data_IF_644545891412
#
_entry.id   IF_644545891412
#
_cell.length_a   1.000
_cell.length_b   1.000
_cell.length_c   1.000
_cell.angle_alpha   90.00
_cell.angle_beta   90.00
_cell.angle_gamma   90.00
#
_symmetry.space_group_name_H-M   'P 1'
#
loop_
_entity.id
_entity.type
_entity.pdbx_description
1 polymer ?
#
# COMPACT_ATOMS: atom_id res chain seq x y z
N UNK A 1 3.28 16.43 -6.07
CA UNK A 1 2.22 15.43 -6.89
C UNK A 1 1.82 16.25 -8.49
N UNK A 2 0.98 17.11 -7.76
CA UNK A 2 -0.31 17.60 -8.91
C UNK A 2 0.91 18.33 -10.16
N UNK A 3 1.55 19.01 -10.07
CA UNK A 3 2.19 19.97 -11.17
C UNK A 3 2.85 18.97 -12.09
N UNK A 4 3.38 18.26 -11.44
CA UNK A 4 4.46 17.12 -12.12
C UNK A 4 3.45 16.22 -12.62
N UNK A 5 2.53 15.98 -12.74
CA UNK A 5 1.42 14.78 -13.19
C UNK A 5 0.46 15.66 -14.29
N UNK A 6 0.27 17.23 -14.05
CA UNK A 6 0.46 18.07 -15.32
C UNK A 6 1.39 18.09 -16.09
N UNK A 7 2.43 18.93 -16.05
CA UNK A 7 3.52 18.35 -16.74
C UNK A 7 3.79 17.45 -17.53
N UNK A 8 3.46 15.96 -17.15
CA UNK A 8 3.89 14.73 -17.80
C UNK A 8 2.50 14.30 -18.52
N UNK A 9 1.26 14.71 -18.45
CA UNK A 9 0.06 14.83 -19.38
C UNK A 9 0.54 15.80 -20.41
N UNK A 10 0.84 16.77 -20.42
CA UNK A 10 0.54 17.83 -21.21
C UNK A 10 1.83 17.85 -22.38
N UNK A 11 3.27 17.78 -22.02
CA UNK A 11 4.54 17.32 -22.46
C UNK A 11 4.83 15.86 -23.02
N UNK A 12 4.77 14.52 -22.09
CA UNK A 12 5.43 13.36 -21.63
C UNK A 12 4.54 12.09 -22.04
N UNK A 13 2.80 12.36 -22.66
CA UNK A 13 1.93 11.06 -22.62
C UNK A 13 1.95 10.47 -23.62
N UNK A 14 2.54 11.25 -24.93
CA UNK A 14 3.00 10.66 -26.35
C UNK A 14 4.07 9.72 -26.83
N UNK A 15 4.73 10.22 -25.39
CA UNK A 15 6.29 9.70 -25.16
C UNK A 15 6.99 8.73 -25.56
N UNK A 16 7.68 7.65 -25.88
CA UNK A 16 8.85 6.33 -25.87
C UNK A 16 8.19 6.42 -24.36
N UNK A 17 8.17 5.33 -23.87
CA UNK A 17 7.95 4.13 -22.08
C UNK A 17 8.64 4.83 -21.90
N UNK A 18 10.34 4.69 -22.03
CA UNK A 18 11.62 4.78 -21.33
C UNK A 18 11.90 5.88 -21.48
N UNK A 19 11.36 6.98 -21.51
CA UNK A 19 10.93 9.06 -21.60
C UNK A 19 10.52 8.88 -20.20
N UNK A 20 9.06 8.70 -20.34
CA UNK A 20 7.92 8.22 -19.40
C UNK A 20 8.46 7.85 -18.07
N UNK A 21 9.66 6.75 -17.90
CA UNK A 21 9.86 6.14 -16.85
C UNK A 21 11.05 6.80 -15.95
N UNK A 22 11.94 7.80 -17.38
CA UNK A 22 13.13 8.44 -16.70
C UNK A 22 12.58 9.71 -16.12
N UNK A 23 11.47 10.71 -17.08
CA UNK A 23 11.01 11.41 -16.16
C UNK A 23 10.28 11.14 -14.56
N UNK A 24 9.48 10.09 -14.20
CA UNK A 24 9.08 9.61 -13.11
C UNK A 24 9.94 9.05 -12.09
N UNK A 25 10.73 8.70 -12.52
CA UNK A 25 12.36 8.01 -11.73
C UNK A 25 12.68 9.43 -11.54
N UNK A 26 12.93 10.38 -12.52
CA UNK A 26 14.04 11.67 -11.84
C UNK A 26 13.24 12.59 -10.96
N UNK A 27 11.81 12.76 -11.35
CA UNK A 27 10.90 13.49 -10.62
C UNK A 27 10.51 13.02 -9.12
N UNK A 28 10.56 11.69 -9.17
CA UNK A 28 10.36 11.40 -7.73
C UNK A 28 11.71 11.18 -6.71
N UNK A 29 12.55 10.84 -7.31
CA UNK A 29 13.82 10.67 -6.60
C UNK A 29 14.45 12.40 -6.26
N UNK A 30 14.29 13.55 -7.40
CA UNK A 30 13.94 14.79 -6.61
C UNK A 30 12.89 14.88 -5.57
N UNK A 31 11.76 14.86 -5.74
CA UNK A 31 10.54 15.07 -4.50
C UNK A 31 11.58 14.11 -3.48
N UNK A 32 12.23 12.70 -3.18
CA UNK A 32 12.20 12.02 -2.03
C UNK A 32 14.01 12.85 -1.59
N UNK A 33 14.49 13.19 -2.60
CA UNK A 33 15.58 14.21 -2.00
C UNK A 33 15.30 15.38 -1.01
N UNK A 34 14.38 16.15 -1.89
CA UNK A 34 13.50 17.55 -1.61
C UNK A 34 13.32 17.45 0.10
N UNK A 35 12.74 16.38 0.31
CA UNK A 35 12.16 16.25 1.81
C UNK A 35 13.14 15.27 2.50
N UNK A 36 13.35 14.68 2.20
CA UNK A 36 14.76 13.32 2.99
C UNK A 36 16.20 13.35 2.75
N UNK A 37 16.78 14.65 2.12
CA UNK A 37 18.11 14.94 1.81
C UNK A 37 18.64 13.66 1.25
N UNK A 38 20.12 13.51 1.81
CA UNK A 38 20.93 12.19 1.48
C UNK A 38 20.35 11.12 1.64
N UNK A 39 19.49 10.77 2.72
CA UNK A 39 18.56 9.76 3.69
C UNK A 39 17.83 9.26 2.81
N UNK A 40 17.17 9.79 1.18
CA UNK A 40 16.83 9.10 0.14
C UNK A 40 17.77 7.58 -0.54
N UNK A 41 18.98 7.84 -0.13
CA UNK A 41 19.86 6.57 -0.38
C UNK A 41 19.01 5.26 -0.09
N UNK A 42 18.56 5.35 1.47
CA UNK A 42 18.25 3.84 1.82
C UNK A 42 16.78 3.80 1.00
N UNK A 43 16.21 4.55 0.57
CA UNK A 43 14.98 4.16 -0.76
C UNK A 43 15.45 3.32 -1.76
N UNK A 44 16.93 4.19 -2.15
CA UNK A 44 17.79 4.06 -3.75
C UNK A 44 18.16 2.31 -3.69
N UNK A 45 19.08 1.89 -2.25
CA UNK A 45 19.75 0.78 -1.69
C UNK A 45 18.84 -0.37 -1.75
N UNK A 46 17.57 -0.58 -1.81
CA UNK A 46 16.55 -1.35 -1.18
C UNK A 46 15.83 -1.59 -2.58
N UNK A 47 15.51 -0.60 -3.70
CA UNK A 47 15.17 -0.59 -4.88
C UNK A 47 15.93 -1.70 -5.66
N UNK A 48 17.40 -1.19 -5.27
CA UNK A 48 18.83 -1.25 -6.25
C UNK A 48 18.92 -2.97 -5.74
N UNK A 49 19.02 -3.26 -4.53
CA UNK A 49 18.80 -4.77 -3.62
C UNK A 49 17.65 -5.91 -4.62
N UNK A 50 16.56 -5.28 -4.62
CA UNK A 50 15.38 -6.02 -5.30
C UNK A 50 15.55 -6.24 -6.49
N UNK A 51 15.96 -5.18 -7.16
CA UNK A 51 16.47 -5.45 -8.61
C UNK A 51 17.54 -6.27 -8.98
N UNK A 52 18.10 -6.27 -8.29
CA UNK A 52 19.79 -7.64 -7.99
C UNK A 52 18.85 -8.72 -7.87
N UNK A 53 18.48 -9.32 -6.75
CA UNK A 53 17.72 -10.36 -6.17
C UNK A 53 16.74 -11.19 -7.47
N UNK A 54 15.94 -10.22 -8.26
CA UNK A 54 15.20 -10.38 -9.01
C UNK A 54 15.59 -11.01 -10.08
N UNK A 55 16.73 -10.19 -10.89
CA UNK A 55 17.44 -10.54 -11.59
C UNK A 55 18.56 -11.60 -11.57
N UNK A 56 19.19 -11.59 -10.87
CA UNK A 56 20.13 -12.48 -10.59
C UNK A 56 19.90 -14.43 -9.95
N UNK A 57 18.72 -13.93 -8.80
CA UNK A 57 17.64 -15.54 -8.32
C UNK A 57 16.68 -15.98 -9.11
N UNK A 58 15.98 -14.94 -9.91
CA UNK A 58 14.58 -15.31 -10.69
C UNK A 58 13.56 -14.84 -9.96
N UNK A 59 12.59 -15.94 -10.45
CA UNK A 59 11.31 -15.79 -9.97
C UNK A 59 11.16 -16.99 -8.73
N UNK A 60 11.61 -16.82 -7.95
CA UNK A 60 12.00 -18.12 -6.51
C UNK A 60 11.39 -17.96 -5.51
N UNK A 61 11.16 -19.24 -4.53
CA UNK A 61 10.65 -18.86 -3.44
C UNK A 61 11.79 -18.41 -2.76
N UNK A 62 13.20 -18.42 -3.18
CA UNK A 62 14.27 -17.78 -2.17
C UNK A 62 14.29 -16.32 -2.41
N UNK A 63 14.29 -15.75 -3.14
CA UNK A 63 13.55 -14.57 -3.99
C UNK A 63 13.02 -13.98 -3.02
N UNK A 64 11.87 -14.33 -2.86
CA UNK A 64 10.73 -13.77 -2.15
C UNK A 64 10.82 -13.76 -0.59
N UNK A 65 11.54 -14.86 -0.31
CA UNK A 65 12.41 -15.31 1.15
C UNK A 65 13.24 -14.30 1.12
N UNK A 66 14.44 -14.28 0.61
CA UNK A 66 15.59 -12.89 0.85
C UNK A 66 14.80 -11.74 1.17
N UNK A 67 13.81 -11.49 -0.54
CA UNK A 67 13.63 -9.82 -0.15
C UNK A 67 12.72 -9.52 1.08
N UNK A 68 11.47 -10.17 1.66
CA UNK A 68 10.96 -9.85 2.57
C UNK A 68 12.10 -9.58 4.02
N UNK A 69 12.82 -10.55 3.66
CA UNK A 69 13.59 -10.41 5.17
C UNK A 69 14.71 -9.51 5.16
N UNK A 70 15.01 -9.27 3.99
CA UNK A 70 16.04 -8.01 4.11
C UNK A 70 14.83 -6.34 4.02
N UNK A 71 14.02 -6.26 3.54
CA UNK A 71 13.30 -5.26 3.45
C UNK A 71 12.30 -5.07 4.36
N UNK A 72 12.41 -5.93 5.50
CA UNK A 72 11.30 -5.89 6.63
C UNK A 72 12.53 -5.77 8.04
N UNK A 73 13.84 -6.50 7.50
CA UNK A 73 15.21 -5.71 8.61
C UNK A 73 15.21 -4.74 8.06
N UNK A 74 15.59 -3.97 7.03
CA UNK A 74 16.14 -2.68 6.76
C UNK A 74 15.32 -1.94 7.31
N UNK A 75 13.72 -1.91 7.53
CA UNK A 75 12.88 -0.81 7.71
C UNK A 75 12.87 -1.10 9.15
N UNK A 76 12.91 -2.03 9.79
CA UNK A 76 13.12 -1.93 11.55
C UNK A 76 14.27 -1.30 11.78
N UNK A 77 15.23 -1.34 11.02
CA UNK A 77 16.55 -1.06 11.66
C UNK A 77 16.59 0.33 11.37
N UNK A 78 15.78 0.91 10.10
CA UNK A 78 15.36 2.02 10.07
C UNK A 78 14.54 3.08 11.23
N UNK A 79 13.13 2.26 11.67
CA UNK A 79 12.61 2.97 13.13
C UNK A 79 13.30 2.77 14.35
N UNK A 80 14.24 1.23 14.48
CA UNK A 80 15.34 1.45 15.72
C UNK A 80 16.43 3.02 15.63
N UNK A 81 16.45 3.09 14.64
CA UNK A 81 17.86 4.17 14.83
C UNK A 81 16.84 5.36 14.72
N UNK A 82 16.26 5.87 13.97
CA UNK A 82 15.02 7.15 14.19
C UNK A 82 14.77 7.02 15.74
N UNK A 83 14.24 6.20 16.19
CA UNK A 83 13.27 6.21 17.49
C UNK A 83 14.46 6.64 18.54
N UNK A 84 15.69 5.94 18.38
CA UNK A 84 16.93 6.66 19.44
C UNK A 84 17.17 8.36 19.51
N UNK A 85 16.50 8.99 18.18
CA UNK A 85 17.24 10.33 18.71
C UNK A 85 16.25 11.28 19.09
N UNK A 86 15.54 10.87 19.85
CA UNK A 86 14.33 11.54 20.71
C UNK A 86 13.24 12.73 20.44
N UNK A 87 13.28 12.57 19.16
CA UNK A 87 12.17 13.85 18.36
C UNK A 87 11.49 12.84 17.28
N UNK A 88 10.09 12.67 17.77
CA UNK A 88 8.82 11.98 16.65
C UNK A 88 9.46 13.09 15.31
N UNK A 89 9.87 12.43 14.58
CA UNK A 89 10.10 13.55 13.17
C UNK A 89 9.75 12.62 12.07
N UNK A 90 9.19 13.61 10.85
CA UNK A 90 9.53 12.52 9.65
C UNK A 90 10.05 12.37 9.17
N UNK A 91 10.27 11.28 9.38
CA UNK A 91 11.82 10.67 8.70
C UNK A 91 12.07 9.98 7.36
N UNK A 92 12.74 9.51 7.04
CA UNK A 92 12.93 8.93 6.00
C UNK A 92 12.22 7.42 5.58
N UNK A 93 11.77 6.84 7.06
CA UNK A 93 11.18 5.28 7.61
C UNK A 93 10.12 5.35 6.98
N UNK A 94 9.58 6.79 7.10
CA UNK A 94 7.64 7.17 6.57
C UNK A 94 7.50 6.50 4.71
N UNK A 95 8.33 7.13 4.15
CA UNK A 95 7.70 6.98 2.25
C UNK A 95 8.41 5.22 2.44
N UNK A 96 9.51 4.75 3.35
CA UNK A 96 10.46 3.70 2.81
C UNK A 96 9.44 2.64 3.88
N UNK A 97 8.52 2.73 4.64
CA UNK A 97 7.61 1.74 4.97
C UNK A 97 6.41 1.55 3.86
N UNK A 98 6.03 2.22 3.14
CA UNK A 98 5.12 2.27 1.98
C UNK A 98 5.98 0.98 1.00
N UNK A 99 7.35 1.79 0.69
CA UNK A 99 8.35 1.56 -0.28
C UNK A 99 8.58 -0.41 0.44
N UNK A 100 8.66 -0.88 1.14
CA UNK A 100 8.93 -2.09 1.83
C UNK A 100 7.65 -2.77 1.03
N UNK A 101 6.30 -2.30 1.33
CA UNK A 101 5.76 -3.55 0.72
C UNK A 101 5.52 -3.50 -0.64
N UNK A 102 5.62 -2.56 -1.29
CA UNK A 102 5.90 -2.51 -2.64
C UNK A 102 6.54 -3.39 -3.27
N UNK A 103 7.94 -3.52 -2.69
CA UNK A 103 8.67 -4.00 -3.23
C UNK A 103 8.46 -5.53 -2.75
N UNK A 104 8.22 -6.24 -1.54
CA UNK A 104 7.50 -7.32 -0.96
C UNK A 104 6.57 -8.15 -2.37
N UNK A 105 5.86 -7.21 -2.28
CA UNK A 105 4.72 -7.49 -3.64
C UNK A 105 5.11 -7.85 -4.80
N UNK A 106 6.12 -6.97 -5.38
CA UNK A 106 6.72 -6.87 -6.35
C UNK A 106 7.16 -8.62 -6.75
N UNK A 107 7.97 -8.74 -5.89
CA UNK A 107 8.73 -10.50 -5.55
C UNK A 107 7.94 -11.63 -5.49
N UNK A 108 6.56 -11.07 -5.08
CA UNK A 108 5.45 -12.35 -4.79
C UNK A 108 4.76 -12.19 -6.30
N UNK A 109 4.62 -11.14 -6.95
CA UNK A 109 3.72 -11.05 -8.49
C UNK A 109 4.54 -11.56 -9.07
N UNK A 110 5.90 -11.12 -9.22
CA UNK A 110 6.84 -12.12 -10.68
C UNK A 110 7.02 -13.26 -10.36
N UNK A 111 6.96 -14.23 -9.01
CA UNK A 111 6.97 -15.41 -8.63
C UNK A 111 5.60 -16.04 -9.63
N UNK A 112 4.30 -15.06 -8.90
CA UNK A 112 2.66 -15.95 -9.16
C UNK A 112 2.72 -16.06 -10.98
N UNK A 113 3.26 -14.48 -11.74
CA UNK A 113 3.06 -14.61 -13.17
C UNK A 113 4.32 -15.56 -13.93
N UNK A 114 5.82 -16.05 -13.17
CA UNK A 114 6.02 -17.01 -13.88
C UNK A 114 5.89 -18.57 -13.81
N UNK A 115 4.68 -18.88 -12.14
CA UNK A 115 4.26 -20.41 -12.03
C UNK A 115 2.79 -20.29 -13.16
N UNK A 116 2.21 -18.96 -13.16
CA UNK A 116 1.15 -18.93 -14.22
C UNK A 116 1.59 -19.13 -15.81
N UNK A 117 2.75 -18.84 -16.19
CA UNK A 117 2.85 -19.39 -17.46
C UNK A 117 3.64 -20.37 -17.73
N UNK A 118 4.12 -21.26 -16.67
CA UNK A 118 4.53 -22.72 -16.68
C UNK A 118 3.28 -23.71 -16.74
N UNK A 119 2.52 -23.17 -15.84
CA UNK A 119 1.26 -24.11 -15.87
C UNK A 119 0.52 -23.97 -17.00
N UNK A 120 0.32 -22.55 -17.85
CA UNK A 120 -0.13 -22.91 -19.19
C UNK A 120 0.62 -23.76 -19.74
N UNK A 121 1.90 -23.58 -19.91
CA UNK A 121 2.84 -24.53 -20.78
C UNK A 121 2.90 -25.84 -20.65
N UNK A 122 3.11 -26.74 -19.80
CA UNK A 122 2.50 -27.35 -19.11
C UNK A 122 1.03 -28.45 -19.16
N UNK A 123 0.27 -27.62 -19.60
CA UNK A 123 -1.10 -28.37 -19.71
C UNK A 123 -1.30 -28.47 -21.54
N UNK A 124 -0.86 -28.99 -22.56
CA UNK A 124 -1.61 -29.85 -23.66
C UNK A 124 -1.98 -30.98 -23.35
N UNK A 125 -3.49 -31.30 -23.25
CA UNK A 125 -4.21 -32.43 -23.83
C UNK A 125 -4.44 -33.00 -22.22
N UNK A 126 -5.77 -32.93 -21.82
CA UNK A 126 -5.87 -33.70 -20.42
C UNK A 126 -5.85 -32.66 -18.96
N UNK A 127 -6.56 -31.73 -18.37
CA UNK A 127 -6.17 -31.53 -17.18
C UNK A 127 -7.48 -31.95 -16.59
N UNK A 128 -8.05 -33.17 -15.80
CA UNK A 128 -8.39 -33.44 -14.51
C UNK A 128 -8.19 -32.39 -13.78
N UNK A 129 -9.41 -31.76 -12.73
CA UNK A 129 -9.16 -30.70 -11.66
C UNK A 129 -8.07 -30.92 -11.03
N UNK A 130 -7.61 -30.07 -10.73
CA UNK A 130 -6.53 -29.92 -10.29
C UNK A 130 -6.93 -29.79 -8.51
N UNK A 131 -5.81 -29.70 -7.83
CA UNK A 131 -6.26 -29.63 -6.06
C UNK A 131 -7.12 -28.27 -5.86
N UNK A 132 -8.46 -28.22 -5.07
CA UNK A 132 -8.65 -27.06 -5.23
C UNK A 132 -8.26 -25.91 -4.62
N UNK A 133 -7.42 -26.28 -3.69
CA UNK A 133 -6.56 -25.34 -3.10
C UNK A 133 -5.10 -24.67 -3.59
N UNK A 134 -5.07 -24.97 -5.16
CA UNK A 134 -3.85 -24.59 -5.91
C UNK A 134 -4.68 -23.87 -6.84
N UNK A 135 -5.94 -24.34 -7.40
CA UNK A 135 -6.66 -23.49 -8.29
C UNK A 135 -7.71 -22.11 -7.68
N UNK A 136 -7.56 -22.06 -6.54
CA UNK A 136 -8.00 -20.90 -5.69
C UNK A 136 -6.88 -20.07 -5.52
N UNK A 137 -5.69 -20.73 -5.24
CA UNK A 137 -4.66 -19.59 -5.14
C UNK A 137 -4.07 -19.37 -6.36
N UNK A 138 -4.41 -19.45 -7.28
CA UNK A 138 -4.00 -18.97 -9.05
C UNK A 138 -5.52 -18.39 -9.02
N UNK A 139 -6.20 -18.32 -9.41
CA UNK A 139 -7.45 -17.14 -9.55
C UNK A 139 -7.03 -15.92 -8.41
N UNK A 140 -6.40 -16.36 -7.43
CA UNK A 140 -6.39 -15.26 -6.00
C UNK A 140 -5.35 -13.67 -6.83
N UNK A 141 -4.43 -14.30 -7.66
CA UNK A 141 -3.64 -13.47 -8.03
C UNK A 141 -3.25 -13.16 -9.60
N UNK A 142 -4.28 -13.81 -10.12
CA UNK A 142 -4.41 -13.06 -11.84
C UNK A 142 -3.93 -11.47 -11.98
N UNK A 143 -5.09 -11.07 -11.42
CA UNK A 143 -4.56 -9.23 -11.88
C UNK A 143 -3.11 -8.88 -11.40
N UNK A 144 -2.72 -9.52 -9.81
CA UNK A 144 -1.07 -8.64 -10.15
C UNK A 144 0.12 -9.55 -10.47
N UNK A 145 0.10 -10.65 -11.30
CA UNK A 145 0.65 -11.76 -11.62
C UNK A 145 1.50 -11.01 -12.71
N UNK A 146 2.99 -10.76 -12.87
CA UNK A 146 3.83 -10.33 -13.89
C UNK A 146 5.01 -11.13 -14.21
N UNK A 147 4.70 -11.07 -15.44
CA UNK A 147 5.44 -12.59 -16.48
C UNK A 147 6.41 -11.74 -16.67
N UNK A 148 7.02 -10.73 -16.89
CA UNK A 148 8.39 -10.27 -16.92
C UNK A 148 9.22 -10.15 -15.72
N UNK A 149 10.37 -9.84 -15.46
CA UNK A 149 10.89 -9.26 -14.19
C UNK A 149 11.42 -7.96 -15.01
N UNK A 150 10.88 -7.17 -14.35
CA UNK A 150 10.89 -5.63 -14.17
C UNK A 150 12.25 -5.22 -14.26
N UNK A 151 12.56 -4.20 -15.54
CA UNK A 151 13.64 -3.25 -15.77
C UNK A 151 14.32 -2.56 -14.30
N UNK A 152 15.85 -2.02 -14.31
CA UNK A 152 15.63 -1.36 -13.39
C UNK A 152 14.78 0.16 -13.15
N UNK A 153 14.86 0.89 -14.65
CA UNK A 153 13.92 1.78 -14.85
C UNK A 153 12.64 1.44 -14.92
N UNK A 154 11.91 0.60 -14.77
CA UNK A 154 10.78 0.20 -14.85
C UNK A 154 10.54 0.33 -13.03
N UNK A 155 10.94 -0.50 -12.25
CA UNK A 155 11.12 -0.50 -10.91
C UNK A 155 11.05 1.00 -10.38
N UNK A 156 12.39 1.18 -10.64
CA UNK A 156 12.32 2.41 -9.95
C UNK A 156 10.93 3.44 -9.88
N UNK A 157 10.85 4.29 -11.61
CA UNK A 157 9.78 4.74 -11.94
C UNK A 157 8.36 4.37 -11.45
N UNK A 158 8.59 3.06 -10.73
CA UNK A 158 7.30 2.79 -9.96
C UNK A 158 7.15 2.72 -9.07
N UNK A 159 8.60 2.64 -8.03
CA UNK A 159 8.67 3.12 -6.53
C UNK A 159 8.97 4.42 -6.26
N UNK A 160 8.86 5.35 -7.57
CA UNK A 160 9.08 6.96 -7.37
C UNK A 160 8.13 7.13 -7.49
N UNK A 161 7.12 6.71 -8.19
CA UNK A 161 5.79 6.97 -8.64
C UNK A 161 5.34 8.11 -7.85
N UNK A 162 5.11 9.27 -8.31
CA UNK A 162 4.81 10.66 -7.34
C UNK A 162 3.88 11.16 -6.66
N UNK A 163 2.26 9.74 -7.76
CA UNK A 163 0.82 9.88 -7.05
C UNK A 163 1.22 8.84 -5.52
N UNK A 164 1.87 7.83 -5.45
CA UNK A 164 1.88 7.16 -3.93
C UNK A 164 3.28 7.01 -3.84
N UNK A 165 4.41 7.75 -3.43
CA UNK A 165 5.95 6.89 -3.07
C UNK A 165 5.80 7.64 -1.72
N UNK A 166 5.10 8.91 -1.35
CA UNK A 166 5.62 9.33 0.20
C UNK A 166 4.40 9.15 0.87
N UNK A 167 2.74 8.89 0.93
CA UNK A 167 2.18 8.29 2.07
C UNK A 167 0.84 7.63 1.18
N UNK A 168 0.70 7.57 -0.26
CA UNK A 168 -0.68 7.70 -1.12
C UNK A 168 -0.58 6.06 -1.19
N UNK A 169 -1.92 5.51 -1.57
CA UNK A 169 -2.14 4.64 -1.73
C UNK A 169 -1.15 3.31 -2.51
N UNK A 170 -0.94 1.98 -2.11
CA UNK A 170 0.00 1.46 -2.91
C UNK A 170 -0.81 1.10 -4.36
N UNK A 171 -0.20 1.11 -5.52
CA UNK A 171 -0.66 1.20 -6.66
C UNK A 171 -0.29 -0.06 -7.12
N UNK A 172 -0.60 -0.90 -7.72
CA UNK A 172 -0.29 -2.43 -7.99
C UNK A 172 0.33 -2.20 -9.22
N UNK A 173 1.68 -3.03 -9.44
CA UNK A 173 2.58 -3.01 -10.72
C UNK A 173 2.22 -2.66 -11.76
N UNK A 174 1.03 -3.68 -12.45
CA UNK A 174 0.79 -4.24 -13.09
C UNK A 174 -0.59 -2.82 -13.75
N UNK A 175 -0.66 -2.19 -12.93
CA UNK A 175 -2.28 -1.28 -13.31
C UNK A 175 -0.47 0.14 -13.61
N UNK A 176 0.10 0.34 -12.66
CA UNK A 176 1.33 1.61 -13.35
C UNK A 176 1.90 1.47 -14.31
N UNK A 177 1.87 -0.17 -15.00
CA UNK A 177 2.45 -0.59 -16.27
C UNK A 177 1.19 -0.17 -17.46
N UNK A 178 0.14 -0.36 -17.35
CA UNK A 178 -0.80 -0.45 -17.79
C UNK A 178 -0.76 1.60 -18.26
N UNK A 179 -0.79 2.28 -16.78
CA UNK A 179 -0.65 3.61 -16.79
C UNK A 179 0.34 4.00 -17.75
N UNK A 180 1.69 3.84 -17.34
CA UNK A 180 2.69 4.25 -18.36
C UNK A 180 3.27 3.59 -19.73
N UNK A 181 2.70 2.50 -19.96
CA UNK A 181 2.12 2.06 -21.44
C UNK A 181 1.59 2.95 -22.51
N UNK A 182 0.36 3.46 -21.43
CA UNK A 182 -0.65 4.16 -21.98
C UNK A 182 -0.02 5.48 -22.53
N UNK A 183 -0.43 5.86 -24.24
CA UNK A 183 -0.27 7.10 -24.55
C UNK A 183 -1.74 7.81 -24.80
N UNK A 184 -2.30 7.71 -23.71
CA UNK A 184 -3.17 8.67 -23.34
C UNK A 184 -2.93 10.14 -22.13
N UNK A 185 -3.45 10.38 -22.77
CA UNK A 185 -3.75 12.42 -21.77
C UNK A 185 -4.89 11.66 -20.78
N UNK A 186 -4.59 11.39 -19.60
CA UNK A 186 -5.27 11.63 -19.05
C UNK A 186 -6.14 12.58 -18.08
N UNK A 187 -5.70 13.69 -18.27
CA UNK A 187 -5.91 15.07 -17.22
C UNK A 187 -7.34 15.71 -17.74
N UNK A 188 -7.79 15.64 -18.88
CA UNK A 188 -9.27 15.85 -19.35
C UNK A 188 -10.26 15.13 -17.98
N UNK A 189 -10.03 13.53 -17.88
CA UNK A 189 -10.39 12.84 -17.19
C UNK A 189 -10.13 12.96 -15.74
N UNK A 190 -9.36 13.38 -15.50
CA UNK A 190 -8.94 13.61 -13.62
C UNK A 190 -9.13 15.01 -13.20
N UNK A 191 -8.69 16.08 -14.04
CA UNK A 191 -8.60 17.56 -13.47
C UNK A 191 -9.21 17.62 -12.38
N UNK A 192 -10.78 17.76 -13.11
CA UNK A 192 -12.11 17.78 -11.70
C UNK A 192 -12.10 17.28 -10.50
N UNK A 193 -11.82 16.04 -10.49
CA UNK A 193 -11.07 14.79 -9.86
C UNK A 193 -10.39 15.77 -8.91
N UNK A 194 -8.99 15.53 -9.09
CA UNK A 194 -8.01 16.29 -8.74
C UNK A 194 -8.36 17.94 -8.04
N UNK A 195 -8.78 18.46 -8.77
CA UNK A 195 -8.89 19.65 -8.20
C UNK A 195 -9.82 19.98 -6.73
N UNK A 196 -10.62 18.79 -7.28
CA UNK A 196 -11.32 18.62 -5.65
C UNK A 196 -10.99 18.30 -4.95
N UNK A 197 -9.88 17.43 -4.50
CA UNK A 197 -9.38 16.91 -3.65
C UNK A 197 -8.31 17.69 -2.89
N UNK A 198 -7.76 18.31 -4.16
CA UNK A 198 -6.71 19.12 -3.70
C UNK A 198 -7.35 20.43 -3.02
N UNK A 199 -8.95 20.97 -2.87
CA UNK A 199 -9.42 22.15 -2.32
C UNK A 199 -9.50 21.50 -1.22
N UNK A 200 -9.88 19.97 -1.26
CA UNK A 200 -10.64 19.18 -0.06
C UNK A 200 -9.37 19.55 1.13
N UNK A 201 -8.09 18.94 0.59
CA UNK A 201 -6.68 18.81 1.05
C UNK A 201 -6.23 20.03 1.96
N UNK A 202 -6.44 21.47 1.00
CA UNK A 202 -5.97 22.31 1.50
C UNK A 202 -7.20 23.04 2.63
N UNK A 203 -8.23 22.96 2.58
CA UNK A 203 -9.23 23.20 3.28
C UNK A 203 -8.98 22.71 4.87
N UNK A 204 -8.51 21.43 4.65
CA UNK A 204 -8.28 20.62 5.96
C UNK A 204 -7.42 21.08 6.51
N UNK A 205 -5.71 21.38 5.76
CA UNK A 205 -4.83 21.74 5.83
C UNK A 205 -5.01 23.39 6.99
N UNK A 206 -5.96 24.27 6.50
CA UNK A 206 -5.75 25.64 6.71
C UNK A 206 -6.70 25.28 8.03
N UNK A 207 -8.18 24.42 8.55
CA UNK A 207 -8.13 24.22 9.62
C UNK A 207 -7.86 23.52 10.33
N UNK A 208 -6.58 22.64 10.10
CA UNK A 208 -6.04 22.08 10.83
C UNK A 208 -4.75 23.41 11.54
N UNK A 209 -4.21 23.80 10.81
CA UNK A 209 -3.25 24.79 10.96
C UNK A 209 -3.77 25.98 11.72
N UNK A 210 -5.00 26.47 11.94
CA UNK A 210 -5.63 27.17 12.32
C UNK A 210 -6.04 26.77 13.44
N UNK A 211 -6.72 26.00 13.82
CA UNK A 211 -7.59 24.91 15.06
C UNK A 211 -6.40 24.41 15.79
N UNK A 212 -5.01 23.96 15.26
CA UNK A 212 -4.02 23.73 15.92
C UNK A 212 -3.63 24.48 17.11
N UNK A 213 -4.28 26.03 16.53
CA UNK A 213 -3.11 27.18 17.76
C UNK A 213 -4.26 27.31 19.01
N UNK A 214 -5.57 26.75 18.38
CA UNK A 214 -6.70 27.24 19.62
C UNK A 214 -6.70 25.92 20.55
N UNK A 215 -6.98 24.83 20.00
CA UNK A 215 -7.07 23.55 20.20
C UNK A 215 -5.98 22.59 19.83
N UNK A 216 -4.87 22.49 21.08
CA UNK A 216 -4.15 21.44 21.63
C UNK A 216 -4.52 19.91 20.90
N UNK A 217 -3.67 18.82 20.38
CA UNK A 217 -3.83 17.97 19.48
C UNK A 217 -4.64 16.77 20.81
N UNK A 218 -4.72 17.23 22.44
CA UNK A 218 -4.97 16.41 23.41
C UNK A 218 -6.26 16.90 23.90
N UNK A 219 -7.21 17.81 23.33
CA UNK A 219 -8.69 17.93 23.14
C UNK A 219 -9.14 17.61 22.04
N UNK A 220 -8.75 17.02 21.20
CA UNK A 220 -9.39 15.87 20.16
C UNK A 220 -9.04 14.39 20.56
N UNK A 221 -8.70 13.95 21.72
CA UNK A 221 -8.23 13.05 22.33
C UNK A 221 -9.25 13.43 23.66
N UNK A 222 -10.17 14.07 24.04
CA UNK A 222 -11.07 14.29 25.37
C UNK A 222 -12.27 14.23 25.40
N UNK A 223 -13.12 13.48 25.95
CA UNK A 223 -14.44 13.41 26.05
C UNK A 223 -15.22 13.98 25.61
N UNK A 224 -15.07 15.64 25.56
CA UNK A 224 -15.84 16.78 25.24
C UNK A 224 -15.82 16.88 23.74
N UNK A 225 -14.98 16.56 23.38
CA UNK A 225 -14.63 16.32 21.55
C UNK A 225 -15.12 15.24 21.13
N UNK A 226 -15.33 14.40 21.76
CA UNK A 226 -16.30 13.47 21.70
C UNK A 226 -17.56 13.43 21.61
N UNK A 227 -18.25 14.21 22.45
CA UNK A 227 -19.42 14.54 22.70
C UNK A 227 -19.89 15.68 21.52
N UNK A 228 -18.70 16.47 20.95
CA UNK A 228 -19.26 17.67 20.03
C UNK A 228 -19.64 16.53 18.97
N UNK A 229 -18.46 15.99 18.61
CA UNK A 229 -18.53 15.02 17.21
C UNK A 229 -20.13 14.49 17.21
N UNK A 230 -20.50 13.50 18.69
CA UNK A 230 -21.78 12.72 18.47
C UNK A 230 -23.35 14.03 18.21
N UNK A 231 -22.98 15.10 18.79
CA UNK A 231 -24.17 16.43 19.44
C UNK A 231 -24.33 16.87 17.46
N UNK A 232 -23.38 17.28 16.69
CA UNK A 232 -23.11 18.03 15.74
C UNK A 232 -23.93 17.20 14.31
N UNK A 233 -23.85 16.66 14.52
CA UNK A 233 -24.61 15.28 13.64
C UNK A 233 -23.47 15.31 12.49
N UNK A 234 -22.72 15.42 12.17
CA UNK A 234 -21.22 15.24 11.30
C UNK A 234 -21.76 13.83 10.80
N UNK A 235 -22.39 12.67 11.47
CA UNK A 235 -22.48 11.36 11.19
C UNK A 235 -23.98 10.81 10.25
N UNK A 236 -24.48 11.60 9.82
CA UNK A 236 -25.27 11.71 8.71
C UNK A 236 -25.58 12.12 7.32
N UNK A 237 -25.59 10.84 6.57
CA UNK A 237 -26.01 10.82 5.08
C UNK A 237 -26.97 9.86 4.56
N UNK A 238 -27.74 10.23 3.78
CA UNK A 238 -28.81 9.17 3.41
C UNK A 238 -28.90 9.30 1.99
N UNK A 239 -27.66 9.84 0.98
CA UNK A 239 -27.26 9.62 -0.65
C UNK A 239 -25.96 9.85 -1.38
N UNK A 240 -26.03 8.65 -1.44
CA UNK A 240 -24.39 8.54 -2.00
C UNK A 240 -24.16 6.73 -3.15
N UNK A 241 -24.71 7.34 -4.62
CA UNK A 241 -23.84 6.52 -5.50
C UNK A 241 -22.85 6.98 -6.46
N UNK A 242 -21.73 6.30 -6.29
CA UNK A 242 -20.29 6.50 -7.50
C UNK A 242 -19.08 7.40 -6.60
N UNK A 243 -18.32 7.50 -7.14
CA UNK A 243 -16.96 6.75 -7.50
C UNK A 243 -15.81 6.99 -6.60
N UNK A 244 -15.16 5.57 -5.98
CA UNK A 244 -13.80 5.73 -5.43
C UNK A 244 -13.21 4.25 -6.35
N UNK A 245 -12.18 5.44 -6.75
CA UNK A 245 -10.88 4.21 -7.93
C UNK A 245 -9.44 4.75 -7.30
N UNK A 246 -9.80 5.53 -5.96
CA UNK A 246 -8.09 5.79 -5.76
C UNK A 246 -8.21 6.59 -4.21
N UNK A 247 -8.86 5.54 -3.14
CA UNK A 247 -9.03 5.92 -2.00
C UNK A 247 -8.90 4.81 -1.03
N UNK A 248 -7.42 5.31 -0.29
CA UNK A 248 -7.39 4.29 0.64
C UNK A 248 -7.94 4.41 2.17
N UNK A 249 -9.39 5.06 2.10
CA UNK A 249 -10.19 5.06 2.97
C UNK A 249 -11.88 5.33 2.73
N UNK A 250 -12.62 4.53 2.84
CA UNK A 250 -13.97 5.13 2.45
C UNK A 250 -14.59 5.46 4.06
N UNK A 251 -14.62 7.07 3.83
CA UNK A 251 -14.98 7.84 5.21
C UNK A 251 -16.86 7.51 5.82
N UNK A 252 -17.34 7.28 4.42
CA UNK A 252 -18.96 7.09 5.48
C UNK A 252 -18.87 5.55 5.90
N UNK A 253 -18.08 5.15 5.02
CA UNK A 253 -18.60 3.39 5.87
C UNK A 253 -17.69 3.01 7.02
N UNK A 254 -16.41 4.11 7.06
CA UNK A 254 -15.99 3.77 8.11
C UNK A 254 -17.01 4.67 9.33
N UNK A 255 -17.45 5.50 9.44
CA UNK A 255 -17.87 6.52 10.05
C UNK A 255 -19.77 5.79 10.85
N UNK A 256 -20.30 4.89 9.71
CA UNK A 256 -21.17 4.18 9.80
C UNK A 256 -20.95 2.64 9.82
N UNK A 257 -19.45 1.96 10.41
CA UNK A 257 -19.95 0.66 10.28
C UNK A 257 -19.83 0.05 11.80
N UNK A 258 -20.99 -0.66 11.43
CA UNK A 258 -21.86 -1.37 13.12
C UNK A 258 -21.15 -2.58 13.52
N UNK A 259 -20.54 -3.00 12.83
CA UNK A 259 -19.57 -4.13 13.13
C UNK A 259 -17.32 -4.05 13.12
N UNK A 260 -16.93 -4.55 13.98
CA UNK A 260 -15.54 -3.72 13.69
C UNK A 260 -15.04 -4.79 11.81
N UNK A 261 -15.04 -5.56 11.83
CA UNK A 261 -14.87 -6.33 10.45
C UNK A 261 -15.72 -5.17 9.20
N UNK A 262 -16.32 -4.35 9.49
CA UNK A 262 -16.62 -2.89 8.52
C UNK A 262 -16.01 -1.87 8.75
N UNK A 263 -15.18 -1.56 9.75
CA UNK A 263 -13.83 -0.99 10.46
C UNK A 263 -12.99 -0.79 9.84
N UNK A 264 -12.34 -2.14 10.26
CA UNK A 264 -11.26 -2.87 9.03
C UNK A 264 -11.42 -2.73 7.66
N UNK A 265 -12.27 -3.07 7.04
CA UNK A 265 -12.60 -2.76 5.53
C UNK A 265 -12.98 -1.20 5.24
N UNK A 266 -12.83 -0.64 6.02
CA UNK A 266 -12.96 0.67 5.65
C UNK A 266 -12.07 1.54 5.54
N UNK A 267 -10.75 1.39 6.30
CA UNK A 267 -9.92 2.09 6.93
C UNK A 267 -8.56 1.28 6.47
N UNK A 268 -7.34 1.91 5.28
CA UNK A 268 -6.08 1.76 4.74
C UNK A 268 -6.53 0.37 4.12
N UNK A 269 -7.28 0.75 3.04
CA UNK A 269 -7.64 -0.16 2.01
C UNK A 269 -6.47 -1.48 1.12
N UNK A 270 -5.51 -0.17 1.08
CA UNK A 270 -4.79 -1.23 0.23
C UNK A 270 -3.70 -1.90 0.96
N UNK A 271 -3.60 -0.90 2.47
CA UNK A 271 -2.39 -1.97 3.25
C UNK A 271 -3.56 -3.18 3.45
N UNK A 272 -4.44 -3.35 3.75
CA UNK A 272 -5.60 -4.43 4.20
C UNK A 272 -5.46 -5.28 2.99
N UNK A 273 -5.80 -5.04 1.72
CA UNK A 273 -5.55 -5.51 0.58
C UNK A 273 -4.42 -6.35 0.56
N UNK A 274 -3.58 -5.65 0.94
CA UNK A 274 -2.33 -6.41 0.67
C UNK A 274 -1.79 -7.30 1.77
N UNK A 275 -2.07 -6.98 2.73
CA UNK A 275 -2.17 -8.18 3.80
C UNK A 275 -3.42 -9.46 3.66
N UNK A 276 -4.26 -9.16 3.21
CA UNK A 276 -5.01 -10.33 2.71
C UNK A 276 -4.74 -11.03 1.58
N UNK A 277 -3.50 -10.14 0.57
CA UNK A 277 -3.56 -10.89 -0.81
C UNK A 277 -1.98 -11.65 -0.42
N UNK A 278 -0.89 -11.00 0.06
CA UNK A 278 0.51 -11.14 0.32
C UNK A 278 1.07 -12.12 1.22
N UNK A 279 -0.14 -12.16 2.64
CA UNK A 279 -0.46 -12.80 3.76
C UNK A 279 -0.66 -13.69 3.93
N UNK A 280 -1.77 -13.54 4.71
CA UNK A 280 -3.54 -14.33 5.16
C UNK A 280 -3.61 -15.45 4.02
N UNK A 281 -3.78 -14.81 2.98
CA UNK A 281 -4.25 -16.13 2.06
C UNK A 281 -3.21 -16.85 1.55
N UNK A 282 -2.23 -16.31 1.96
CA UNK A 282 -0.90 -17.36 1.35
C UNK A 282 -0.78 -17.83 2.50
N UNK A 283 -0.69 -18.51 3.62
CA UNK A 283 -0.47 -18.39 4.89
C UNK A 283 -1.97 -19.74 5.46
N UNK A 284 -3.01 -20.07 4.23
CA UNK A 284 -3.48 -21.14 4.15
C UNK A 284 -3.03 -22.41 4.17
N UNK A 285 -1.68 -22.06 4.15
CA UNK A 285 -0.89 -23.96 3.95
C UNK A 285 -0.75 -24.17 5.27
N UNK A 286 -1.17 -23.42 6.48
CA UNK A 286 -1.22 -23.85 8.49
C UNK A 286 -2.28 -24.54 8.45
N UNK A 287 -3.92 -24.65 7.48
CA UNK A 287 -4.11 -25.06 7.52
C UNK A 287 -5.65 -24.92 8.65
N UNK A 288 -4.90 -23.15 9.69
CA UNK A 288 -6.00 -22.72 10.35
C UNK A 288 -5.78 -21.71 10.07
N UNK A 289 -7.27 -21.05 9.70
CA UNK A 289 -7.68 -19.76 9.75
C UNK A 289 -7.46 -18.75 10.76
N UNK A 290 -6.97 -18.73 11.78
CA UNK A 290 -6.47 -18.52 13.13
C UNK A 290 -5.06 -18.23 12.86
N UNK A 291 -4.06 -18.59 12.66
CA UNK A 291 -2.75 -19.15 12.69
C UNK A 291 -2.63 -17.87 11.69
N UNK A 292 -3.20 -18.04 10.40
CA UNK A 292 -3.36 -17.10 9.10
C UNK A 292 -3.65 -15.87 9.44
N UNK A 293 -4.73 -15.69 10.24
CA UNK A 293 -4.92 -14.00 10.45
C UNK A 293 -3.62 -13.93 11.77
N UNK A 294 -3.34 -14.23 12.96
CA UNK A 294 -2.44 -13.72 14.11
C UNK A 294 -1.16 -13.53 13.11
N UNK A 295 -0.46 -14.01 12.41
CA UNK A 295 0.49 -13.92 11.21
C UNK A 295 0.45 -12.71 10.65
N UNK A 296 -0.80 -12.60 10.17
CA UNK A 296 -0.94 -11.60 9.55
C UNK A 296 -1.21 -9.75 10.28
N UNK A 297 -1.47 -10.26 10.92
CA UNK A 297 -1.38 -8.77 12.41
C UNK A 297 -0.33 -8.83 12.62
N UNK A 298 -0.03 -10.18 13.32
CA UNK A 298 2.11 -10.11 14.30
C UNK A 298 2.87 -9.40 12.56
N UNK A 299 2.51 -9.72 11.47
CA UNK A 299 3.54 -9.05 10.73
C UNK A 299 3.17 -7.44 10.19
N UNK A 300 1.71 -7.08 10.46
CA UNK A 300 1.70 -5.48 10.19
C UNK A 300 1.78 -4.70 11.59
N UNK A 301 2.19 -5.77 12.51
CA UNK A 301 2.56 -4.90 14.21
C UNK A 301 4.00 -4.58 13.81
N UNK A 302 4.81 -5.59 13.74
CA UNK A 302 6.37 -5.40 12.98
C UNK A 302 6.48 -4.01 11.96
N UNK A 303 5.41 -4.54 10.50
CA UNK A 303 5.66 -3.18 10.03
C UNK A 303 5.43 -2.02 10.68
N UNK A 304 4.64 -1.50 11.32
CA UNK A 304 4.24 -0.28 12.47
C UNK A 304 5.77 0.20 13.08
N UNK A 305 6.61 -0.71 13.38
CA UNK A 305 7.85 -0.97 14.26
C UNK A 305 7.87 -1.36 15.68
N UNK A 306 8.63 -0.51 16.57
CA UNK A 306 8.43 -1.65 18.18
C UNK A 306 8.25 -0.86 18.96
N UNK A 307 6.61 -0.04 18.81
CA UNK A 307 6.26 0.29 19.70
C UNK A 307 5.80 -0.14 20.19
N UNK A 308 5.34 -0.46 21.95
CA UNK A 308 4.52 -2.14 22.29
C UNK A 308 2.71 -1.23 21.94
N UNK A 309 2.41 -0.02 22.32
CA UNK A 309 1.04 0.02 21.24
C UNK A 309 0.45 -0.21 20.12
N UNK A 310 1.47 -0.64 18.73
CA UNK A 310 1.34 -1.42 17.88
C UNK A 310 0.72 -3.31 18.27
N UNK A 311 1.46 -3.59 18.86
CA UNK A 311 1.66 -5.11 19.23
C UNK A 311 0.31 -4.92 20.13
N UNK A 312 0.14 -4.29 21.17
CA UNK A 312 -1.18 -4.59 21.73
C UNK A 312 -2.68 -3.86 20.56
N UNK A 313 -2.36 -3.28 19.84
CA UNK A 313 -3.49 -2.74 19.02
C UNK A 313 -4.10 -3.61 17.89
N UNK A 314 -3.14 -4.30 17.45
CA UNK A 314 -3.06 -5.85 16.31
C UNK A 314 -3.14 -7.14 17.13
N UNK A 315 -3.11 -6.82 18.21
CA UNK A 315 -3.37 -8.29 19.38
C UNK A 315 -5.06 -7.61 19.98
N UNK A 316 -5.41 -6.65 20.13
CA UNK A 316 -6.63 -6.62 20.28
C UNK A 316 -8.07 -6.53 19.31
N UNK A 317 -7.29 -6.29 17.83
CA UNK A 317 -7.91 -6.30 16.64
C UNK A 317 -8.07 -8.02 16.29
N UNK A 318 -7.26 -8.59 16.75
CA UNK A 318 -7.71 -10.39 16.91
C UNK A 318 -8.24 -10.77 17.54
N UNK A 319 -8.25 -10.20 18.43
CA UNK A 319 -9.36 -10.63 20.06
C UNK A 319 -10.54 -10.41 19.43
N UNK A 320 -10.93 -9.39 19.16
CA UNK A 320 -12.42 -8.59 18.51
C UNK A 320 -12.66 -9.49 17.51
N UNK A 321 -12.04 -9.64 16.41
CA UNK A 321 -12.42 -10.57 15.31
C UNK A 321 -12.95 -11.99 15.47
N UNK A 322 -12.02 -12.61 16.71
CA UNK A 322 -12.55 -13.64 16.82
C UNK A 322 -13.73 -13.76 17.78
N UNK A 323 -13.77 -13.01 18.66
CA UNK A 323 -15.27 -12.92 19.40
C UNK A 323 -16.15 -12.51 18.23
N UNK A 324 -15.97 -11.57 17.25
CA UNK A 324 -17.16 -11.42 16.11
C UNK A 324 -17.49 -12.54 15.53
N UNK A 325 -16.36 -13.59 14.96
CA UNK A 325 -16.44 -14.28 14.26
C UNK A 325 -17.82 -15.87 14.70
N UNK A 326 -17.47 -15.56 16.40
CA UNK A 326 -17.88 -16.69 17.35
C UNK A 326 -19.07 -16.23 17.66
N UNK A 327 -19.88 -14.86 17.72
CA UNK A 327 -20.83 -14.39 17.59
C UNK A 327 -21.74 -14.62 16.78
N UNK A 328 -20.79 -14.41 15.39
CA UNK A 328 -21.79 -14.36 14.15
C UNK A 328 -22.66 -16.20 13.51
N UNK A 329 -21.64 -17.24 14.39
CA UNK A 329 -21.92 -18.54 14.27
C UNK A 329 -23.19 -18.87 15.14
N UNK A 330 -23.96 -17.99 16.77
CA UNK A 330 -24.44 -18.28 17.45
C UNK A 330 -25.70 -18.13 16.43
#
# INVERSE_FOLDING_TARGET
>A
GYPLCILYNLLLADKPVIVKHLYYTSCGLFLCYFNYGIDTIHSVVNCLFVYIVLTYIGPKRSAIALNLTFCMTYLLWGYYVTQIGSEYSFTWTIPQCVLTLRLIALTFDVYDGHRNAKSLNSSPINSKKGNSQTDERRAINEDTAVAKIPTLFELLSHAYFPGSFLMGPQVKYNNYMKYIESNENFLPKCWLPGLKRLVVGLTYLAIYQIGSQYWPTQYMLSQEFEGVCIISGASYDKKSGSVYECSNVHVINFETATTFGGLIRSFNLTTNEFAAKYLFKRLKFMGSRMASHFFTLFFLALWHGWSTGYYVTFGMEFLIMKMEWEVRYL
#
